data_IF_937665601165
#
_entry.id   IF_937665601165
#
_cell.length_a   1.000
_cell.length_b   1.000
_cell.length_c   1.000
_cell.angle_alpha   90.00
_cell.angle_beta   90.00
_cell.angle_gamma   90.00
#
_symmetry.space_group_name_H-M   'P 1'
#
loop_
_entity.id
_entity.type
_entity.pdbx_description
1 polymer ?
#
# COMPACT_ATOMS: atom_id res chain seq x y z
N UNK A 1 -10.65 -28.74 2.70
CA UNK A 1 -11.14 -28.50 3.03
C UNK A 1 -10.49 -27.35 4.52
N UNK A 2 -10.07 -27.60 4.94
CA UNK A 2 -9.05 -26.83 6.18
C UNK A 2 -8.00 -25.52 5.52
N UNK A 3 -7.42 -26.11 4.59
CA UNK A 3 -6.52 -25.13 4.01
C UNK A 3 -7.20 -24.01 3.10
N UNK A 4 -8.31 -24.41 2.82
CA UNK A 4 -8.69 -23.33 2.20
C UNK A 4 -9.83 -22.39 2.67
N UNK A 5 -10.28 -22.86 3.97
CA UNK A 5 -11.23 -22.20 5.30
C UNK A 5 -9.96 -21.15 5.98
N UNK A 6 -9.12 -22.01 6.12
CA UNK A 6 -7.76 -21.45 6.56
C UNK A 6 -6.57 -19.87 5.61
N UNK A 7 -6.97 -20.11 4.16
CA UNK A 7 -6.57 -19.11 3.04
C UNK A 7 -7.60 -18.06 3.11
N UNK A 8 -8.94 -18.71 3.39
CA UNK A 8 -10.31 -17.59 3.33
C UNK A 8 -9.75 -16.83 4.32
N UNK A 9 -9.82 -17.73 5.82
CA UNK A 9 -9.50 -16.61 7.25
C UNK A 9 -8.52 -15.72 7.03
N UNK A 10 -7.36 -16.17 6.92
CA UNK A 10 -6.22 -15.50 6.35
C UNK A 10 -6.52 -14.06 5.30
N UNK A 11 -7.38 -14.43 4.10
CA UNK A 11 -7.80 -13.45 3.28
C UNK A 11 -8.17 -12.20 3.90
N UNK A 12 -8.82 -12.40 5.40
CA UNK A 12 -9.88 -11.48 6.17
C UNK A 12 -9.54 -11.22 7.52
N UNK A 13 -8.57 -11.92 7.70
CA UNK A 13 -7.47 -11.32 9.01
C UNK A 13 -6.66 -10.39 8.65
N UNK A 14 -5.97 -9.98 9.63
CA UNK A 14 -5.70 -8.97 9.82
C UNK A 14 -3.91 -8.89 8.59
N UNK A 15 -4.12 -8.26 7.68
CA UNK A 15 -4.03 -6.39 7.60
C UNK A 15 -5.17 -5.66 7.68
N UNK A 16 -6.19 -6.13 7.78
CA UNK A 16 -7.55 -5.98 6.29
C UNK A 16 -8.69 -4.86 7.63
N UNK A 17 -8.06 -4.80 8.85
CA UNK A 17 -9.27 -4.67 9.69
C UNK A 17 -8.80 -3.36 9.90
N UNK A 18 -10.34 -2.39 10.41
CA UNK A 18 -10.49 -0.72 10.24
C UNK A 18 -9.06 -0.23 11.15
N UNK A 19 -8.79 -0.68 12.06
CA UNK A 19 -7.70 -0.12 13.23
C UNK A 19 -6.41 -0.12 12.27
N UNK A 20 -6.06 -0.94 11.53
CA UNK A 20 -4.43 -0.91 11.01
C UNK A 20 -4.79 -0.23 9.57
N UNK A 21 -5.92 -0.15 8.78
CA UNK A 21 -6.19 0.73 7.86
C UNK A 21 -6.67 2.59 8.19
N UNK A 22 -6.80 2.45 9.50
CA UNK A 22 -7.04 3.91 10.32
C UNK A 22 -5.56 4.13 10.56
N UNK A 23 -4.75 3.17 10.92
CA UNK A 23 -3.15 3.79 11.45
C UNK A 23 -2.46 3.91 10.12
N UNK A 24 -2.77 2.98 9.18
CA UNK A 24 -2.11 3.54 7.56
C UNK A 24 -2.66 5.07 7.13
N UNK A 25 -3.95 5.27 6.86
CA UNK A 25 -4.85 6.92 6.67
C UNK A 25 -3.44 7.87 7.76
N UNK A 26 -3.70 7.27 8.96
CA UNK A 26 -3.12 8.68 9.97
C UNK A 26 -1.97 8.32 9.51
N UNK A 27 -0.55 7.61 9.31
CA UNK A 27 0.73 7.66 8.63
C UNK A 27 1.05 8.34 7.70
N UNK A 28 -0.05 8.09 6.60
CA UNK A 28 0.11 8.26 5.11
C UNK A 28 -0.33 10.09 5.25
N UNK A 29 -1.06 10.63 5.99
CA UNK A 29 -1.67 12.14 6.21
C UNK A 29 -0.29 12.90 6.60
N UNK A 30 0.30 12.33 7.87
CA UNK A 30 1.35 12.92 8.42
C UNK A 30 2.54 12.46 7.91
N UNK A 31 2.88 11.54 6.89
CA UNK A 31 4.13 11.51 5.88
C UNK A 31 4.10 12.25 4.77
N UNK A 32 3.26 12.49 4.26
CA UNK A 32 2.59 13.35 3.34
C UNK A 32 3.05 14.65 3.56
N UNK A 33 1.98 15.68 4.93
CA UNK A 33 2.62 17.04 5.20
C UNK A 33 1.72 17.55 4.44
N UNK A 34 0.34 17.21 3.67
CA UNK A 34 -0.09 17.98 3.05
C UNK A 34 -0.04 18.51 1.48
N UNK A 35 1.01 17.37 1.16
CA UNK A 35 1.12 17.26 -0.48
C UNK A 35 0.34 16.52 -1.19
N UNK A 36 0.46 16.38 -2.05
CA UNK A 36 -0.27 15.45 -2.71
C UNK A 36 0.37 14.25 -3.21
N UNK A 37 -0.60 13.22 -3.75
CA UNK A 37 0.12 11.47 -3.22
C UNK A 37 -0.66 10.81 -4.24
N UNK A 38 0.06 9.42 -4.72
CA UNK A 38 -0.93 8.52 -5.16
C UNK A 38 -0.40 7.37 -4.82
N UNK A 39 -1.58 6.45 -4.63
CA UNK A 39 -1.06 5.29 -4.10
C UNK A 39 -0.78 4.28 -5.55
N UNK A 40 0.33 3.99 -5.62
CA UNK A 40 0.93 2.86 -6.40
C UNK A 40 0.28 1.49 -6.70
N UNK A 41 -0.61 0.84 -7.22
CA UNK A 41 -1.48 -0.03 -7.26
C UNK A 41 -0.75 -1.37 -8.39
N UNK A 42 0.45 -1.06 -8.57
CA UNK A 42 1.16 -2.01 -9.32
C UNK A 42 1.08 -3.66 -8.11
N UNK A 43 0.85 -3.72 -7.00
CA UNK A 43 0.79 -5.06 -6.01
C UNK A 43 -0.22 -5.96 -6.65
N UNK A 44 -0.02 -7.14 -6.50
CA UNK A 44 -1.19 -8.40 -6.58
C UNK A 44 -1.74 -8.18 -5.03
N UNK A 45 -2.97 -8.65 -5.21
CA UNK A 45 -3.99 -8.71 -4.20
C UNK A 45 -4.55 -7.51 -3.61
N UNK A 46 -4.32 -6.49 -4.50
CA UNK A 46 -4.98 -5.19 -4.11
C UNK A 46 -5.61 -4.76 -5.54
N UNK A 47 -6.88 -4.10 -5.11
CA UNK A 47 -7.54 -3.53 -6.50
C UNK A 47 -7.07 -2.33 -7.19
N UNK A 48 -7.24 -2.00 -8.12
CA UNK A 48 -7.14 -0.25 -8.81
C UNK A 48 -7.62 0.43 -7.76
N UNK A 49 -6.98 1.14 -7.27
CA UNK A 49 -7.53 2.48 -6.26
C UNK A 49 -8.30 2.31 -4.84
N UNK A 50 -7.70 1.46 -4.74
CA UNK A 50 -8.26 0.24 -3.47
C UNK A 50 -8.04 1.06 -2.23
N UNK A 51 -6.94 2.03 -1.98
CA UNK A 51 -6.91 2.47 -0.79
C UNK A 51 -7.19 4.27 -0.99
N UNK A 52 -6.91 4.16 -2.01
CA UNK A 52 -7.42 5.59 -2.77
C UNK A 52 -8.76 5.93 -1.98
N UNK A 53 -9.47 4.90 -2.52
CA UNK A 53 -11.32 4.35 -2.23
C UNK A 53 -11.03 4.58 -0.44
N UNK A 54 -10.80 3.49 0.07
CA UNK A 54 -10.60 3.54 1.08
C UNK A 54 -10.32 4.59 2.12
N UNK A 55 -9.17 5.36 1.83
CA UNK A 55 -8.81 6.66 2.39
C UNK A 55 -9.95 8.45 2.33
N UNK A 56 -10.53 7.76 0.86
CA UNK A 56 -11.74 8.81 0.90
C UNK A 56 -12.99 8.60 1.45
N UNK A 57 -13.39 7.68 1.18
CA UNK A 57 -14.98 6.99 1.97
C UNK A 57 -14.71 6.51 3.06
N UNK A 58 -13.90 5.82 3.96
CA UNK A 58 -14.06 5.28 5.08
C UNK A 58 -13.40 6.51 5.86
N UNK A 59 -11.87 6.79 5.53
CA UNK A 59 -11.40 7.80 6.40
C UNK A 59 -11.19 9.73 5.55
N UNK A 60 -12.20 10.06 5.65
CA UNK A 60 -12.62 11.19 4.97
C UNK A 60 -12.19 12.34 5.73
N UNK A 61 -11.95 11.97 7.22
CA UNK A 61 -11.13 12.59 7.94
C UNK A 61 -10.16 12.98 8.12
N UNK A 62 -9.27 12.55 7.37
CA UNK A 62 -7.94 12.65 7.07
C UNK A 62 -7.61 13.93 6.19
N UNK A 63 -6.95 14.26 6.01
CA UNK A 63 -6.71 15.32 4.59
C UNK A 63 -5.56 15.27 3.76
N UNK A 64 -5.90 13.71 3.20
CA UNK A 64 -5.04 13.10 2.20
C UNK A 64 -5.62 13.66 1.37
N UNK A 65 -4.52 14.33 0.20
CA UNK A 65 -5.19 15.15 -1.40
C UNK A 65 -4.52 13.27 -2.06
N UNK A 66 -5.34 12.82 -2.80
CA UNK A 66 -5.45 12.02 -3.75
C UNK A 66 -5.12 13.20 -4.97
N UNK A 67 -3.84 12.57 -5.94
CA UNK A 67 -3.76 13.34 -7.34
C UNK A 67 -3.01 12.76 -8.03
N UNK A 68 -3.76 13.02 -9.87
CA UNK A 68 -3.12 12.24 -11.07
C UNK A 68 -1.52 12.84 -10.96
N UNK A 69 -1.16 14.10 -10.61
CA UNK A 69 -0.34 14.90 -10.33
C UNK A 69 0.01 14.97 -9.09
N UNK A 70 0.56 13.61 -8.72
CA UNK A 70 1.56 13.53 -6.90
C UNK A 70 2.92 14.35 -7.11
N UNK A 71 3.00 15.00 -5.96
CA UNK A 71 4.56 15.11 -5.38
C UNK A 71 5.46 14.22 -4.61
N UNK A 72 4.39 13.21 -3.73
CA UNK A 72 4.50 11.94 -3.36
C UNK A 72 4.10 10.51 -3.98
N UNK A 73 4.74 9.69 -4.06
CA UNK A 73 4.06 8.25 -4.66
C UNK A 73 4.35 7.39 -3.87
N UNK A 74 3.61 6.54 -2.82
CA UNK A 74 3.78 5.59 -2.31
C UNK A 74 3.50 3.89 -2.61
N UNK A 75 3.86 3.34 -2.48
CA UNK A 75 3.15 1.76 -2.01
C UNK A 75 2.92 1.34 -0.77
N UNK A 76 2.03 0.90 -0.93
CA UNK A 76 1.40 0.04 -0.12
C UNK A 76 1.10 -1.67 0.13
N UNK A 77 2.24 -2.10 0.64
CA UNK A 77 1.94 -3.70 0.43
C UNK A 77 1.35 -4.87 1.49
N UNK A 78 0.40 -5.57 0.79
CA UNK A 78 -0.18 -6.21 2.25
C UNK A 78 1.09 -7.55 2.38
N UNK A 79 1.72 -7.79 3.67
CA UNK A 79 2.54 -8.24 3.73
C UNK A 79 1.96 -10.15 4.20
N UNK A 80 0.56 -10.43 3.45
CA UNK A 80 0.11 -11.74 3.91
C UNK A 80 -0.01 -12.08 2.41
N UNK A 81 0.90 -11.10 0.99
CA UNK A 81 0.79 -11.48 0.00
C UNK A 81 1.93 -12.53 -0.26
N UNK A 82 2.97 -12.77 0.14
CA UNK A 82 4.13 -14.17 0.50
C UNK A 82 3.12 -15.24 0.54
N UNK A 83 2.50 -15.63 1.79
CA UNK A 83 1.63 -16.97 2.33
C UNK A 83 0.74 -16.94 0.92
N UNK A 84 0.07 -16.26 0.42
CA UNK A 84 -1.58 -16.30 0.10
C UNK A 84 -1.42 -16.11 -1.63
N UNK A 85 -0.21 -16.01 -2.27
CA UNK A 85 0.02 -16.10 -3.43
C UNK A 85 1.67 -16.72 -4.16
N UNK A 86 2.19 -17.07 -3.10
CA UNK A 86 3.74 -17.72 -3.40
C UNK A 86 5.04 -16.60 -3.36
N UNK A 87 6.32 -17.51 -3.11
CA UNK A 87 7.34 -16.81 -3.24
C UNK A 87 8.03 -15.95 -4.25
N UNK A 88 7.57 -16.35 -5.44
CA UNK A 88 8.49 -16.28 -6.89
C UNK A 88 7.56 -14.71 -7.35
N UNK A 89 5.88 -14.96 -6.64
CA UNK A 89 4.99 -13.64 -7.07
C UNK A 89 5.90 -12.14 -5.91
N UNK A 90 6.17 -12.86 -4.70
CA UNK A 90 6.04 -11.94 -3.84
C UNK A 90 8.05 -11.29 -4.20
N UNK A 91 8.59 -12.01 -4.97
CA UNK A 91 9.92 -11.30 -5.23
C UNK A 91 10.02 -10.44 -6.55
N UNK A 92 9.26 -11.00 -6.83
CA UNK A 92 8.82 -9.85 -7.86
C UNK A 92 8.59 -8.68 -7.75
N UNK A 93 7.35 -8.56 -6.83
CA UNK A 93 7.03 -7.45 -6.43
C UNK A 93 8.05 -6.77 -5.62
N UNK A 94 9.38 -7.23 -4.99
CA UNK A 94 9.98 -6.75 -3.81
C UNK A 94 10.87 -6.16 -4.98
N UNK A 95 11.61 -7.06 -5.94
CA UNK A 95 12.43 -6.73 -6.83
C UNK A 95 11.81 -5.13 -7.89
N UNK A 96 10.34 -4.95 -8.07
CA UNK A 96 10.66 -4.28 -8.32
C UNK A 96 10.18 -2.56 -7.50
N UNK A 97 10.48 -2.77 -6.34
CA UNK A 97 10.47 -1.32 -5.17
C UNK A 97 11.95 -1.42 -4.96
N UNK A 98 12.68 -2.06 -5.30
CA UNK A 98 14.18 -2.01 -5.50
C UNK A 98 14.61 -1.38 -6.66
N UNK A 99 14.07 -2.12 -7.95
CA UNK A 99 14.65 -1.54 -9.10
C UNK A 99 14.30 0.48 -9.58
N UNK A 100 12.64 0.32 -8.93
CA UNK A 100 12.58 1.90 -8.58
C UNK A 100 13.27 3.21 -7.56
N UNK A 101 14.15 1.90 -6.91
CA UNK A 101 14.43 3.09 -5.53
C UNK A 101 13.54 3.12 -4.38
N UNK A 102 12.56 2.42 -4.17
CA UNK A 102 11.24 2.93 -3.45
C UNK A 102 11.98 2.41 -1.53
N UNK A 103 11.94 3.33 -0.93
CA UNK A 103 12.32 3.42 0.36
C UNK A 103 11.46 2.62 1.34
N UNK A 104 11.65 1.66 2.50
CA UNK A 104 10.46 1.36 2.95
C UNK A 104 10.72 2.27 4.35
N UNK A 105 9.48 2.85 4.60
CA UNK A 105 9.18 3.59 5.60
C UNK A 105 8.57 3.41 7.27
N UNK A 106 8.10 2.03 7.06
CA UNK A 106 6.77 1.76 8.04
C UNK A 106 6.85 0.44 7.99
N UNK A 107 5.72 -0.43 9.08
CA UNK A 107 5.24 -1.45 8.59
C UNK A 107 3.99 -1.47 10.06
N UNK A 108 2.69 -1.29 9.47
CA UNK A 108 1.70 -1.23 10.52
C UNK A 108 0.44 -2.77 10.20
N UNK A 109 0.66 -3.21 11.35
CA UNK A 109 -0.73 -3.95 11.64
C UNK A 109 -0.56 -5.04 10.00
N UNK A 110 0.96 -5.10 9.95
CA UNK A 110 0.88 -6.06 8.48
C UNK A 110 0.45 -5.58 7.35
N UNK A 111 0.40 -4.41 7.03
CA UNK A 111 1.02 -3.32 5.88
C UNK A 111 3.03 -2.98 6.01
N UNK A 112 3.58 -3.12 4.82
CA UNK A 112 4.41 -2.62 4.62
C UNK A 112 4.66 -1.34 3.58
N UNK A 113 4.90 0.00 4.29
CA UNK A 113 4.58 1.18 3.62
C UNK A 113 5.91 1.67 2.77
N UNK A 114 6.27 1.93 1.43
CA UNK A 114 7.49 2.35 0.59
C UNK A 114 6.90 3.76 -0.03
N UNK A 115 8.33 4.16 0.09
CA UNK A 115 7.67 5.91 -1.12
C UNK A 115 8.61 5.75 -1.53
N UNK A 116 8.65 5.95 -3.04
CA UNK A 116 9.09 6.41 -4.41
C UNK A 116 10.08 7.54 -4.02
N UNK A 117 11.31 7.77 -4.36
CA UNK A 117 11.75 8.84 -4.51
C UNK A 117 11.36 10.16 -5.40
N UNK A 118 11.33 11.08 -5.50
CA UNK A 118 10.85 12.28 -6.07
C UNK A 118 10.62 11.45 -7.93
N UNK A 119 9.23 11.66 -8.73
CA UNK A 119 9.03 11.14 -9.77
C UNK A 119 10.16 10.70 -10.78
N UNK A 120 10.72 9.69 -10.82
CA UNK A 120 11.56 9.11 -12.39
C UNK A 120 10.62 10.10 -13.29
N UNK A 121 10.49 11.22 -13.60
CA UNK A 121 10.21 11.81 -14.74
C UNK A 121 10.42 13.38 -14.81
N UNK A 122 11.93 13.64 -14.40
CA UNK A 122 12.38 14.53 -15.07
C UNK A 122 12.52 13.80 -16.79
N UNK A 123 11.58 13.88 -17.62
CA UNK A 123 12.10 13.59 -19.07
C UNK A 123 12.99 14.57 -19.57
N UNK A 124 14.19 14.08 -19.98
CA UNK A 124 14.69 15.09 -20.93
C UNK A 124 14.29 14.66 -22.25
#
# INVERSE_FOLDING_TARGET
MVGELTRYYKLFEEPRNYYNLNQVAEFIEKDAAGEKIKIDNNFSGIQNRQFEDIFSIYFSDYEIKISEEPEIIYSIRDNLMSINFGKERSDREMQYLYDNNAIELTNIGGYTIFKFPETINKKE
#
